data_IF_629912906627
#
_entry.id   IF_629912906627
#
_cell.length_a   1.000
_cell.length_b   1.000
_cell.length_c   1.000
_cell.angle_alpha   90.00
_cell.angle_beta   90.00
_cell.angle_gamma   90.00
#
_symmetry.space_group_name_H-M   'P 1'
#
loop_
_entity.id
_entity.type
_entity.pdbx_description
1 polymer ?
#
# COMPACT_ATOMS: atom_id res chain seq x y z
N UNK A 1 -1.30 -17.31 1.09
CA UNK A 1 -1.95 -17.11 2.14
C UNK A 1 -1.97 -15.33 1.88
N UNK A 2 -3.66 -14.88 2.08
CA UNK A 2 -3.60 -13.54 2.22
C UNK A 2 -3.14 -12.99 3.37
N UNK A 3 -2.61 -11.83 3.21
CA UNK A 3 -2.12 -10.96 4.63
C UNK A 3 -3.62 -10.65 5.49
N UNK A 4 -3.37 -10.72 6.48
CA UNK A 4 -4.43 -9.87 7.40
C UNK A 4 -3.86 -9.04 7.94
N UNK A 5 -4.63 -7.54 8.40
CA UNK A 5 -4.66 -6.47 8.50
C UNK A 5 -5.46 -5.90 9.44
N UNK A 6 -5.05 -5.77 10.96
CA UNK A 6 -6.51 -5.10 11.69
C UNK A 6 -7.17 -3.89 11.20
N UNK A 7 -8.46 -3.58 11.46
CA UNK A 7 -8.68 -2.50 10.99
C UNK A 7 -7.93 -0.97 11.79
N UNK A 8 -7.50 -0.16 11.13
CA UNK A 8 -6.71 0.98 11.65
C UNK A 8 -5.16 0.87 11.60
N UNK A 9 -5.22 -0.68 11.49
CA UNK A 9 -3.64 -1.24 11.03
C UNK A 9 -2.71 -0.64 10.36
N UNK A 10 -1.84 -1.19 9.77
CA UNK A 10 -0.86 -0.70 8.85
C UNK A 10 -0.67 -1.57 8.10
N UNK A 11 -1.18 -1.70 6.44
CA UNK A 11 -0.90 -2.72 5.59
C UNK A 11 0.83 -2.14 4.94
N UNK A 12 1.49 -2.67 4.73
CA UNK A 12 2.65 -2.36 3.94
C UNK A 12 3.13 -3.21 2.78
N UNK A 13 2.99 -2.74 1.87
CA UNK A 13 3.34 -3.14 0.52
C UNK A 13 4.77 -2.56 0.36
N UNK A 14 5.85 -3.92 -0.28
CA UNK A 14 6.61 -3.40 -0.72
C UNK A 14 7.43 -3.84 -2.14
N UNK A 15 8.05 -2.80 -3.01
CA UNK A 15 7.88 -3.44 -4.37
C UNK A 15 9.98 -2.98 -4.43
N UNK A 16 10.35 -4.05 -5.51
CA UNK A 16 11.39 -3.40 -6.16
C UNK A 16 11.55 -2.70 -7.61
N UNK A 17 12.03 -1.69 -7.38
CA UNK A 17 11.66 -0.92 -8.37
C UNK A 17 13.63 -0.14 -8.50
N UNK A 18 13.82 0.68 -9.57
CA UNK A 18 14.91 1.33 -10.58
C UNK A 18 16.46 1.45 -8.76
N UNK A 19 17.40 0.75 -8.92
CA UNK A 19 18.59 1.80 -8.57
C UNK A 19 18.97 2.77 -8.60
N UNK A 20 19.16 3.09 -9.86
CA UNK A 20 19.69 4.07 -10.73
C UNK A 20 19.08 5.32 -10.42
N UNK A 21 19.87 6.75 -10.64
CA UNK A 21 18.89 7.86 -10.81
C UNK A 21 18.90 8.72 -9.53
N UNK A 22 17.73 9.45 -8.96
CA UNK A 22 17.09 10.13 -7.65
C UNK A 22 16.14 9.48 -7.91
N UNK A 23 16.04 8.45 -7.07
CA UNK A 23 14.69 7.87 -6.45
C UNK A 23 13.63 8.91 -5.78
N UNK A 24 14.33 9.83 -5.14
CA UNK A 24 13.21 10.90 -4.14
C UNK A 24 12.34 11.32 -5.08
N UNK A 25 13.18 11.57 -6.50
CA UNK A 25 12.22 12.80 -7.28
C UNK A 25 11.99 12.39 -8.61
N UNK A 26 12.22 11.64 -9.53
CA UNK A 26 12.31 11.05 -10.30
C UNK A 26 11.06 9.87 -10.67
N UNK A 27 10.80 9.13 -9.81
CA UNK A 27 10.00 8.01 -9.16
C UNK A 27 8.61 8.47 -8.35
N UNK A 28 7.52 8.49 -9.38
CA UNK A 28 6.45 8.60 -8.60
C UNK A 28 5.57 7.08 -8.56
N UNK A 29 5.39 6.83 -7.40
CA UNK A 29 4.48 5.63 -7.13
C UNK A 29 3.45 5.88 -6.04
N UNK A 30 2.28 5.34 -6.58
CA UNK A 30 1.22 5.95 -6.34
C UNK A 30 0.27 4.37 -5.72
N UNK A 31 -0.66 3.73 -4.77
CA UNK A 31 -1.29 2.37 -4.86
C UNK A 31 -2.78 3.21 -5.31
N UNK A 32 -3.89 2.28 -5.78
CA UNK A 32 -5.06 2.43 -5.78
C UNK A 32 -5.52 1.58 -4.55
N UNK A 33 -6.07 1.46 -3.87
CA UNK A 33 -6.62 0.44 -2.86
C UNK A 33 -8.37 0.47 -3.41
N UNK A 34 -9.14 -0.10 -2.92
CA UNK A 34 -10.16 -1.23 -2.77
C UNK A 34 -11.29 -1.63 -2.25
N UNK A 35 -12.03 -1.65 -1.85
CA UNK A 35 -12.94 -2.62 -0.87
C UNK A 35 -13.86 -2.44 -1.21
N UNK A 36 -15.45 -3.07 -1.42
CA UNK A 36 -16.43 -2.63 -1.90
C UNK A 36 -16.61 -1.35 -2.98
N UNK A 37 -17.45 -0.14 -2.32
CA UNK A 37 -17.50 0.90 -2.95
C UNK A 37 -16.43 2.37 -3.24
N UNK A 38 -15.85 1.70 -1.53
CA UNK A 38 -14.24 2.61 -1.17
C UNK A 38 -13.19 2.36 -2.18
N UNK A 39 -12.73 3.66 -2.24
CA UNK A 39 -11.65 3.86 -3.53
C UNK A 39 -10.45 4.51 -2.40
N UNK A 40 -9.08 4.28 -2.36
CA UNK A 40 -8.13 5.35 -1.66
C UNK A 40 -6.79 5.25 -2.35
N UNK A 41 -6.83 6.01 -2.87
CA UNK A 41 -5.03 6.68 -3.49
C UNK A 41 -4.40 6.85 -2.63
N UNK A 42 -2.87 6.06 -2.39
CA UNK A 42 -2.00 6.54 -0.95
C UNK A 42 -0.93 6.71 -2.27
N UNK A 43 0.29 7.87 -2.16
CA UNK A 43 1.50 7.76 -2.46
C UNK A 43 2.06 7.11 -1.55
N UNK A 44 3.07 6.23 -2.57
CA UNK A 44 4.16 5.75 -2.07
C UNK A 44 5.52 6.49 -1.81
N UNK A 45 6.31 5.45 -1.37
CA UNK A 45 7.72 6.64 -1.57
C UNK A 45 9.09 5.28 -1.22
N UNK A 46 10.44 5.70 -1.60
CA UNK A 46 11.64 4.55 -2.13
C UNK A 46 11.84 4.83 -0.15
N UNK A 47 12.64 3.34 0.21
CA UNK A 47 13.02 3.18 1.36
C UNK A 47 14.41 2.69 1.25
N UNK A 48 14.98 2.70 0.10
CA UNK A 48 16.63 2.44 0.15
C UNK A 48 16.40 1.33 -0.54
N UNK A 49 17.94 0.69 -1.13
CA UNK A 49 18.14 -0.32 -1.45
C UNK A 49 17.59 -0.89 -2.69
N UNK A 50 16.86 0.39 -3.82
CA UNK A 50 15.66 -0.14 -4.95
C UNK A 50 14.65 -0.74 -4.12
N UNK A 51 14.52 -0.29 -3.11
CA UNK A 51 12.84 -0.96 -2.59
C UNK A 51 11.99 0.49 -2.17
N UNK A 52 10.54 0.31 -2.97
CA UNK A 52 10.02 1.93 -2.62
C UNK A 52 8.58 0.65 -1.75
N UNK A 53 7.99 1.53 -1.00
CA UNK A 53 6.62 0.74 -0.04
C UNK A 53 5.72 1.74 -0.22
N UNK A 54 3.96 1.07 -0.23
CA UNK A 54 3.24 1.82 0.37
C UNK A 54 2.89 1.61 1.37
N UNK A 55 2.31 2.31 2.81
CA UNK A 55 1.64 2.23 3.77
C UNK A 55 0.23 3.02 3.70
N UNK A 56 -0.34 1.89 4.19
CA UNK A 56 -2.20 2.59 3.92
C UNK A 56 -2.89 1.74 5.38
N UNK A 57 -3.76 2.29 5.53
CA UNK A 57 -4.44 2.03 7.10
C UNK A 57 -5.67 1.73 6.63
N UNK A 58 -6.10 0.72 6.39
CA UNK A 58 -7.40 0.59 6.16
C UNK A 58 -8.54 0.49 7.19
N UNK A 59 -9.77 1.30 6.82
CA UNK A 59 -10.72 1.79 8.06
C UNK A 59 -11.61 0.91 7.59
N UNK A 60 -12.11 0.09 6.78
CA UNK A 60 -13.95 -0.35 6.26
C UNK A 60 -12.90 -2.47 6.80
N UNK A 61 -13.36 -2.75 7.34
CA UNK A 61 -13.53 -4.47 7.01
C UNK A 61 -13.90 -5.46 6.35
N UNK A 62 -12.81 -6.29 5.39
CA UNK A 62 -13.07 -7.16 4.58
C UNK A 62 -11.83 -7.21 3.49
N UNK A 63 -12.29 -7.84 2.04
CA UNK A 63 -11.42 -7.78 1.12
C UNK A 63 -11.17 -6.18 0.64
N UNK A 64 -9.32 -6.07 0.57
CA UNK A 64 -9.05 -5.12 0.22
C UNK A 64 -8.57 -5.96 -1.12
N UNK A 65 -8.63 -4.94 -2.28
CA UNK A 65 -7.60 -5.24 -3.59
C UNK A 65 -6.28 -3.78 -4.10
N UNK A 66 -5.31 -3.95 -4.33
CA UNK A 66 -4.64 -2.58 -4.87
C UNK A 66 -4.10 -3.02 -6.18
N UNK A 67 -3.89 -1.94 -6.66
CA UNK A 67 -2.83 -1.31 -7.80
C UNK A 67 -1.93 -0.28 -7.95
N UNK A 68 -0.80 -0.42 -8.18
CA UNK A 68 0.27 0.43 -8.27
C UNK A 68 0.43 1.42 -9.55
N UNK A 69 0.63 2.48 -9.16
CA UNK A 69 1.02 3.31 -10.83
C UNK A 69 1.82 4.12 -10.81
N UNK A 70 3.11 3.92 -11.40
CA UNK A 70 4.07 4.48 -11.98
C UNK A 70 4.71 4.74 -13.08
N UNK A 71 5.88 5.89 -12.85
CA UNK A 71 6.23 6.35 -14.13
C UNK A 71 7.40 5.65 -14.79
N UNK A 72 7.74 4.08 -14.05
CA UNK A 72 8.62 3.00 -13.91
C UNK A 72 7.92 1.75 -14.07
N UNK A 73 8.72 1.12 -15.05
CA UNK A 73 7.58 -0.06 -15.77
C UNK A 73 7.77 -1.19 -14.20
N UNK A 74 8.91 -1.50 -13.36
CA UNK A 74 9.20 -2.26 -12.77
C UNK A 74 7.64 -1.69 -11.36
N UNK A 75 7.86 -0.87 -11.13
CA UNK A 75 6.65 -0.58 -10.18
C UNK A 75 5.25 -0.35 -10.60
N UNK A 76 5.24 0.03 -12.02
CA UNK A 76 3.57 -0.09 -12.03
C UNK A 76 2.78 -1.19 -12.38
N UNK A 77 1.36 -1.04 -12.43
CA UNK A 77 0.24 -1.97 -12.58
C UNK A 77 0.64 -3.32 -11.34
N UNK A 78 1.30 -2.99 -10.40
CA UNK A 78 1.42 -3.93 -9.47
C UNK A 78 0.16 -4.46 -8.87
N UNK A 79 -0.26 -5.74 -8.13
CA UNK A 79 -1.48 -6.09 -7.87
C UNK A 79 -1.53 -6.66 -6.66
N UNK A 80 -1.62 -6.56 -5.29
CA UNK A 80 -2.18 -7.37 -4.56
C UNK A 80 -3.46 -7.42 -3.98
N UNK A 81 -3.36 -8.32 -2.64
CA UNK A 81 -4.37 -8.53 -2.10
C UNK A 81 -4.30 -8.63 -0.47
N UNK A 82 -5.19 -7.76 0.23
CA UNK A 82 -5.00 -8.47 2.17
C UNK A 82 -6.68 -8.09 2.29
N UNK A 83 -6.56 -8.35 3.45
CA UNK A 83 -8.16 -8.62 4.19
C UNK A 83 -7.90 -8.04 5.85
N UNK A 84 -8.45 -6.60 6.03
CA UNK A 84 -8.99 -5.86 7.30
C UNK A 84 -9.62 -6.89 7.79
N UNK A 85 -9.45 -7.17 9.12
CA UNK A 85 -10.16 -7.72 10.05
C UNK A 85 -10.29 -6.64 11.24
N UNK A 86 -11.78 -7.56 12.24
CA UNK A 86 -11.84 -6.46 12.85
C UNK A 86 -10.58 -5.87 14.48
N UNK A 87 -10.53 -5.18 14.39
CA UNK A 87 -9.46 -4.29 15.82
C UNK A 87 -9.36 -5.22 16.55
N UNK A 88 -8.06 -5.28 17.03
CA UNK A 88 -8.27 -6.12 18.67
C UNK A 88 -9.08 -4.88 20.07
N UNK A 89 -9.27 -5.20 21.19
CA UNK A 89 -10.60 -4.43 21.66
C UNK A 89 -9.29 -3.12 22.07
N UNK A 90 -7.92 -2.92 22.39
CA UNK A 90 -7.23 -1.50 22.77
C UNK A 90 -6.84 -0.87 21.49
N UNK A 91 -7.43 -1.36 19.96
CA UNK A 91 -7.33 -0.69 19.17
C UNK A 91 -8.16 0.29 18.96
N UNK A 92 -8.33 1.15 19.18
CA UNK A 92 -9.57 2.39 18.91
C UNK A 92 -9.69 3.30 17.88
N UNK A 93 -8.70 3.00 16.75
CA UNK A 93 -7.79 4.17 15.56
C UNK A 93 -7.40 5.44 16.16
N UNK A 94 -7.26 6.31 14.97
CA UNK A 94 -6.88 7.83 15.38
C UNK A 94 -7.90 8.27 16.04
N UNK A 95 -7.37 9.30 16.80
CA UNK A 95 -7.93 10.15 17.79
C UNK A 95 -8.52 11.58 16.92
#
# INVERSE_FOLDING_TARGET
MSECVEQWGVFESVFTGPRTGNPFTEVELHSEFRCEEKRVTVPGFYDGDGLYKVRFMPDIQGRWTFSTKSNTAELDAQIGTFECIAPATSNHGPV
#
